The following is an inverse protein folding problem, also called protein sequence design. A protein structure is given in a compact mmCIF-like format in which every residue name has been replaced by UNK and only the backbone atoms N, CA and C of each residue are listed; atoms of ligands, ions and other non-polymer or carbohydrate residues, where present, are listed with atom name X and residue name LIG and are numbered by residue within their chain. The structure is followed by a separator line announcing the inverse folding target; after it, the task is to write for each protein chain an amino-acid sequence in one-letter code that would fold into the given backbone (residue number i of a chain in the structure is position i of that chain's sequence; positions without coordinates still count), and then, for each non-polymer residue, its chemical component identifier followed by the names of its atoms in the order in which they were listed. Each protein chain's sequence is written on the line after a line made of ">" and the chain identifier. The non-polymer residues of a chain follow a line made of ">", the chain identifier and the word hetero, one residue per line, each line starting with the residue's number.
data_IF_909022310788
#
_entry.id   IF_909022310788
#
_cell.length_a   1.000
_cell.length_b   1.000
_cell.length_c   1.000
_cell.angle_alpha   90.00
_cell.angle_beta   90.00
_cell.angle_gamma   90.00
#
_symmetry.space_group_name_H-M   'P 1'
#
loop_
_entity.id
_entity.type
_entity.pdbx_description
1 polymer ?
#
# COMPACT_ATOMS: atom_id res chain seq x y z
N UNK A 1 -2.30 -17.50 -2.62
CA UNK A 1 -1.63 -17.12 -3.61
C UNK A 1 -2.30 -16.02 -4.24
N UNK A 2 -3.79 -16.38 -4.53
CA UNK A 2 -4.59 -15.41 -5.17
C UNK A 2 -3.84 -13.41 -4.75
N UNK A 3 -3.82 -14.18 -3.31
CA UNK A 3 -3.66 -12.32 -2.42
C UNK A 3 -2.20 -11.41 -2.35
N UNK A 4 -1.46 -12.36 -3.17
CA UNK A 4 0.01 -12.09 -3.41
C UNK A 4 0.35 -11.65 -5.12
N UNK A 5 -0.46 -11.68 -5.87
CA UNK A 5 -0.87 -11.51 -7.12
C UNK A 5 -1.80 -10.11 -6.79
N UNK A 6 -2.43 -9.75 -6.39
CA UNK A 6 -3.15 -8.63 -5.96
C UNK A 6 -2.40 -7.75 -5.64
N UNK A 7 -1.51 -8.49 -4.51
CA UNK A 7 -0.47 -7.30 -3.84
C UNK A 7 0.26 -6.70 -5.07
N UNK A 8 0.89 -7.56 -5.54
CA UNK A 8 1.45 -7.61 -7.64
C UNK A 8 1.53 -6.16 -7.75
N UNK A 9 0.01 -6.35 -8.48
CA UNK A 9 -0.93 -5.73 -9.52
C UNK A 9 -1.17 -4.14 -9.12
N UNK A 10 -1.54 -4.06 -7.73
CA UNK A 10 -1.22 -3.18 -6.85
C UNK A 10 0.28 -2.21 -7.05
N UNK A 11 1.48 -2.84 -6.39
CA UNK A 11 2.70 -2.21 -6.70
C UNK A 11 3.23 -1.86 -8.28
N UNK A 12 2.91 -2.90 -9.36
CA UNK A 12 3.23 -2.41 -10.80
C UNK A 12 1.54 -0.82 -10.70
N UNK A 13 0.87 -1.21 -10.75
CA UNK A 13 -0.16 -0.01 -10.96
C UNK A 13 0.05 1.00 -10.55
N UNK A 14 0.41 1.29 -9.03
CA UNK A 14 1.70 2.54 -8.38
C UNK A 14 2.66 2.55 -9.30
N UNK A 15 3.72 1.79 -9.72
CA UNK A 15 4.77 2.64 -10.22
C UNK A 15 4.57 3.17 -11.98
N UNK A 16 3.13 2.18 -12.49
CA UNK A 16 2.76 2.85 -13.49
C UNK A 16 2.41 4.24 -13.81
N UNK A 17 1.60 4.74 -12.72
CA UNK A 17 1.25 6.16 -11.87
C UNK A 17 2.34 6.72 -11.98
N UNK A 18 3.64 6.73 -10.55
CA UNK A 18 4.04 7.19 -10.71
C UNK A 18 5.40 7.94 -11.81
N UNK A 19 5.38 6.68 -13.03
CA UNK A 19 5.79 7.32 -14.07
C UNK A 19 5.16 8.05 -14.90
N UNK A 20 4.01 8.31 -14.58
CA UNK A 20 3.23 9.11 -15.19
C UNK A 20 2.59 8.08 -16.65
N UNK A 21 2.59 7.12 -16.74
CA UNK A 21 2.30 6.26 -17.82
C UNK A 21 1.02 6.10 -18.09
N UNK A 22 0.58 6.08 -19.25
CA UNK A 22 -1.07 5.75 -19.50
C UNK A 22 -1.50 3.95 -18.77
N UNK A 23 -2.60 4.82 -17.59
CA UNK A 23 -3.34 3.37 -16.98
C UNK A 23 -3.69 2.26 -17.59
N UNK A 24 -2.72 1.32 -18.53
CA UNK A 24 -3.47 0.37 -19.58
C UNK A 24 -2.95 -0.81 -18.70
N UNK A 25 -3.73 -1.73 -18.79
CA UNK A 25 -2.88 -3.55 -18.79
C UNK A 25 -1.20 -3.66 -19.24
N UNK A 26 -1.40 -3.47 -20.39
CA UNK A 26 -0.36 -3.47 -21.25
C UNK A 26 0.88 -2.54 -20.36
N UNK A 27 0.26 -1.47 -19.81
CA UNK A 27 1.94 -0.92 -19.11
C UNK A 27 2.20 -0.79 -17.61
N UNK A 28 1.19 -1.17 -17.53
CA UNK A 28 0.95 -2.01 -15.88
C UNK A 28 1.87 -3.17 -15.31
N UNK A 29 1.81 -3.88 -16.39
CA UNK A 29 2.17 -5.46 -16.84
C UNK A 29 3.86 -5.44 -16.93
N UNK A 30 4.31 -4.50 -17.86
CA UNK A 30 5.96 -4.03 -17.41
C UNK A 30 6.43 -3.56 -16.17
N UNK A 31 5.63 -2.98 -15.48
CA UNK A 31 6.68 -2.52 -14.40
C UNK A 31 6.57 -4.13 -13.20
N UNK A 32 7.66 -3.19 -12.25
CA UNK A 32 8.00 -3.55 -11.19
C UNK A 32 7.24 -4.62 -10.25
N UNK A 33 6.99 -5.43 -9.44
CA UNK A 33 6.37 -5.75 -8.52
C UNK A 33 7.17 -5.45 -6.85
N UNK A 34 8.24 -4.86 -6.69
CA UNK A 34 8.85 -4.24 -6.17
C UNK A 34 8.98 -3.32 -5.89
N UNK A 35 8.40 -2.63 -4.90
CA UNK A 35 8.02 -0.93 -4.46
C UNK A 35 8.91 -0.92 -3.07
N UNK A 36 9.55 0.26 -2.78
CA UNK A 36 10.40 0.58 -2.14
C UNK A 36 9.35 1.54 -0.62
N UNK A 37 7.95 1.93 -1.17
CA UNK A 37 7.37 2.14 -0.28
C UNK A 37 6.22 1.11 0.04
N UNK A 38 6.27 0.61 -0.13
CA UNK A 38 5.43 -1.07 0.07
C UNK A 38 4.87 -1.03 1.74
N UNK A 39 3.72 -0.53 2.10
CA UNK A 39 3.54 -1.27 3.68
C UNK A 39 4.27 -2.24 4.42
N UNK A 40 4.86 -3.43 3.16
CA UNK A 40 5.39 -4.41 3.79
C UNK A 40 6.91 -4.52 4.28
N UNK A 41 7.47 -3.40 3.70
CA UNK A 41 8.60 -2.71 4.01
C UNK A 41 8.89 -2.22 5.03
N UNK A 42 7.73 -1.04 5.34
CA UNK A 42 7.76 -0.31 6.62
C UNK A 42 7.92 -1.12 7.68
N UNK A 43 6.90 -2.36 7.90
CA UNK A 43 6.91 -3.09 9.17
C UNK A 43 7.96 -3.79 9.26
N UNK A 44 8.62 -4.11 8.22
CA UNK A 44 9.85 -4.53 8.31
C UNK A 44 11.15 -3.83 9.22
N UNK A 45 11.09 -2.37 8.44
CA UNK A 45 11.88 -1.53 8.65
C UNK A 45 11.38 -1.16 10.40
N UNK A 46 10.46 -1.00 10.86
CA UNK A 46 9.97 -0.96 12.28
C UNK A 46 10.60 -1.97 13.36
N UNK A 47 10.38 -2.94 12.72
CA UNK A 47 10.46 -4.12 13.39
C UNK A 47 12.03 -4.10 13.89
N UNK A 48 13.09 -3.99 12.79
CA UNK A 48 14.26 -3.51 12.67
C UNK A 48 14.83 -2.46 13.97
N UNK A 49 14.30 -1.29 13.56
CA UNK A 49 14.31 -0.03 14.38
C UNK A 49 13.91 -0.58 15.98
N UNK A 50 12.91 -1.05 16.17
CA UNK A 50 12.39 -1.26 17.34
C UNK A 50 13.21 -2.57 17.91
N UNK A 51 13.88 -3.37 17.49
CA UNK A 51 14.71 -4.53 17.77
C UNK A 51 16.01 -3.46 18.24
N UNK A 52 16.58 -2.81 17.66
CA UNK A 52 17.64 -1.94 17.92
C UNK A 52 17.58 -0.93 19.21
N UNK A 53 16.06 -0.04 19.22
CA UNK A 53 15.69 0.79 20.16
C UNK A 53 15.91 -0.03 21.68
N UNK A 54 15.52 -1.61 21.60
CA UNK A 54 15.82 -2.47 22.49
C UNK A 54 16.50 -2.84 23.37
N UNK A 55 17.58 -2.64 22.31
CA UNK A 55 18.85 -2.99 22.77
C UNK A 55 19.93 -1.85 24.23
N UNK A 56 19.43 -0.68 23.29
CA UNK A 56 19.93 0.40 24.31
C UNK A 56 18.74 0.46 26.26
N UNK A 57 17.41 0.18 26.07
CA UNK A 57 16.76 0.20 26.91
C UNK A 57 17.51 -0.95 27.60
N UNK A 58 17.77 -1.16 28.69
CA UNK A 58 18.43 -1.80 30.13
C UNK A 58 18.10 -1.11 30.97
N UNK A 59 16.96 -1.23 31.23
CA UNK A 59 15.92 -1.46 32.53
C UNK A 59 15.71 -2.23 33.40
N UNK A 60 16.29 -2.62 34.54
CA UNK A 60 16.24 -3.65 35.67
C UNK A 60 14.98 -4.10 35.39
N UNK A 61 13.97 -2.82 36.02
CA UNK A 61 12.26 -3.24 36.14
C UNK A 61 11.66 -3.68 35.14
N UNK A 62 10.82 -4.21 34.86
CA UNK A 62 10.30 -4.77 33.29
C UNK A 62 8.83 -4.21 33.06
N UNK A 63 7.76 -3.44 34.05
CA UNK A 63 7.26 -2.67 34.35
C UNK A 63 7.72 -1.07 32.93
N UNK A 64 8.71 -0.80 33.69
CA UNK A 64 9.07 0.63 33.66
C UNK A 64 9.99 0.46 31.95
N UNK A 65 10.69 -1.10 31.94
CA UNK A 65 11.15 -1.07 30.89
C UNK A 65 10.03 -1.13 29.14
N UNK A 66 9.00 -1.97 29.49
CA UNK A 66 7.61 -1.70 28.67
C UNK A 66 7.16 -0.70 28.42
N UNK A 67 7.05 0.28 29.39
CA UNK A 67 6.47 1.21 29.50
C UNK A 67 7.64 2.53 28.48
N UNK A 68 8.13 2.32 28.89
CA UNK A 68 9.39 3.26 27.96
C UNK A 68 9.40 2.66 26.20
N UNK A 69 9.26 1.48 25.79
CA UNK A 69 9.23 0.98 24.89
C UNK A 69 7.74 1.62 23.79
N UNK A 70 6.99 1.98 24.78
CA UNK A 70 5.26 1.66 24.07
C UNK A 70 5.75 3.68 24.10
N UNK A 71 6.18 4.23 24.87
CA UNK A 71 6.60 5.36 25.08
C UNK A 71 7.56 6.08 23.26
N UNK A 72 8.64 5.42 23.42
CA UNK A 72 9.37 5.57 22.15
C UNK A 72 8.39 5.24 20.76
N UNK A 73 7.87 4.52 20.95
CA UNK A 73 6.64 3.80 19.62
C UNK A 73 6.21 4.74 18.76
N UNK A 74 5.63 6.54 19.10
CA UNK A 74 5.33 7.39 18.63
C UNK A 74 6.85 7.99 17.58
N UNK A 75 7.74 8.27 18.26
CA UNK A 75 8.86 8.12 17.84
C UNK A 75 9.43 7.21 16.54
N UNK A 76 9.45 5.97 16.72
CA UNK A 76 9.25 4.92 15.96
C UNK A 76 9.18 5.20 14.81
N UNK A 77 7.48 5.33 14.64
CA UNK A 77 6.99 5.68 13.50
C UNK A 77 7.28 6.78 12.96
N UNK A 78 7.65 7.84 13.47
CA UNK A 78 7.82 9.81 12.67
C UNK A 78 9.17 9.15 11.95
N UNK A 79 10.00 8.19 12.29
CA UNK A 79 11.32 7.95 12.12
C UNK A 79 10.96 7.29 10.51
N UNK A 80 10.41 5.99 11.05
CA UNK A 80 10.18 5.06 10.16
C UNK A 80 9.41 5.80 8.57
N UNK A 81 8.51 6.40 8.99
CA UNK A 81 7.56 7.27 7.82
C UNK A 81 8.75 8.31 7.32
N UNK A 82 9.96 8.65 7.95
CA UNK A 82 10.76 9.92 7.18
C UNK A 82 11.29 9.14 6.21
N UNK A 83 11.89 7.76 6.96
CA UNK A 83 12.91 6.73 6.21
C UNK A 83 12.49 6.04 5.12
N UNK A 84 11.14 5.66 5.19
CA UNK A 84 10.50 4.93 3.93
C UNK A 84 10.36 6.16 2.84
N UNK A 85 9.61 6.95 3.01
CA UNK A 85 9.37 8.31 1.84
C UNK A 85 10.92 8.91 1.77
N UNK A 86 12.05 9.22 2.49
CA UNK A 86 13.09 9.58 1.99
C UNK A 86 13.77 7.83 0.78
N UNK A 87 13.77 7.07 1.11
CA UNK A 87 14.02 5.87 0.48
C UNK A 87 13.45 5.73 -0.98
N UNK A 88 12.39 6.19 -0.66
CA UNK A 88 11.41 6.58 -1.93
C UNK A 88 12.16 7.46 -3.02
N UNK A 89 12.31 8.55 -2.34
CA UNK A 89 12.71 9.79 -3.18
C UNK A 89 13.85 9.78 -3.79
N UNK A 90 14.83 8.93 -2.74
CA UNK A 90 16.62 8.85 -3.47
C UNK A 90 16.94 7.39 -3.50
N UNK A 91 17.78 7.62 -4.75
CA UNK A 91 18.10 6.32 -5.37
C UNK A 91 19.64 6.19 -4.59
N UNK A 92 20.10 6.15 -3.83
CA UNK A 92 21.23 6.54 -3.54
C UNK A 92 21.33 4.53 -2.81
N UNK A 93 22.98 4.52 -2.33
CA UNK A 93 23.66 3.25 -2.04
C UNK A 93 22.81 2.76 -0.60
N UNK A 94 22.92 4.23 0.61
CA UNK A 94 22.00 3.77 1.30
C UNK A 94 21.03 3.74 1.44
N UNK A 95 19.76 4.03 0.91
CA UNK A 95 18.48 3.91 0.73
C UNK A 95 18.51 2.46 0.42
N UNK A 96 19.27 2.13 -0.67
CA UNK A 96 19.55 0.31 -0.90
C UNK A 96 19.38 -0.21 -0.12
N UNK A 97 20.26 -0.07 0.75
CA UNK A 97 20.83 -1.02 1.77
C UNK A 97 19.58 -1.03 3.54
N UNK A 98 19.09 0.62 3.60
CA UNK A 98 17.76 0.08 3.85
C UNK A 98 16.16 -0.14 3.76
N UNK A 99 16.33 -0.19 2.55
CA UNK A 99 14.79 -0.82 1.67
C UNK A 99 15.09 -2.34 1.16
N UNK A 100 16.48 -3.03 1.28
CA UNK A 100 16.46 -4.46 1.18
C UNK A 100 16.22 -5.48 1.67
N UNK A 101 16.06 -5.26 2.78
CA UNK A 101 15.20 -6.61 3.92
C UNK A 101 13.54 -6.26 3.69
N UNK A 102 13.24 -4.80 3.20
CA UNK A 102 11.93 -5.09 3.36
C UNK A 102 11.58 -5.42 1.54
N UNK A 103 12.42 -5.36 0.66
CA UNK A 103 12.01 -5.86 -0.46
C UNK A 103 12.51 -7.28 -0.85
N UNK A 104 13.33 -8.00 0.20
CA UNK A 104 13.76 -9.42 0.18
C UNK A 104 12.35 -10.47 0.60
N UNK A 105 11.61 -9.46 1.50
CA UNK A 105 10.29 -9.85 1.63
C UNK A 105 9.23 -9.99 0.94
N UNK A 106 9.48 -8.60 0.33
CA UNK A 106 8.41 -9.04 -1.18
C UNK A 106 8.34 -9.77 -2.09
N UNK A 107 9.66 -10.43 -1.78
CA UNK A 107 9.96 -11.52 -3.29
C UNK A 107 8.78 -12.78 -2.59
N UNK A 108 8.79 -12.75 -1.58
CA UNK A 108 7.57 -13.97 -0.44
C UNK A 108 6.27 -13.64 -0.54
N UNK A 109 6.44 -11.92 -0.64
CA UNK A 109 4.58 -11.70 -0.46
C UNK A 109 3.90 -10.97 -1.56
N UNK A 110 4.54 -11.31 -2.55
CA UNK A 110 4.17 -10.60 -3.91
C UNK A 110 4.24 -11.62 -4.91
N UNK A 111 3.46 -11.85 -6.01
CA UNK A 111 3.29 -12.48 -7.00
C UNK A 111 3.00 -12.15 -8.54
N UNK A 112 3.14 -12.50 -9.30
CA UNK A 112 3.13 -11.66 -10.93
C UNK A 112 1.18 -12.00 -11.27
N UNK A 113 0.63 -11.01 -11.30
CA UNK A 113 -0.53 -10.78 -11.43
C UNK A 113 -1.38 -11.57 -12.84
N UNK A 114 -2.58 -11.60 -13.03
CA UNK A 114 -3.19 -11.74 -14.42
C UNK A 114 -3.48 -10.21 -14.87
N UNK A 115 -4.32 -10.58 -15.72
CA UNK A 115 -4.87 -9.34 -16.56
C UNK A 115 -5.93 -8.86 -15.80
N UNK A 116 -6.75 -9.11 -15.20
CA UNK A 116 -8.08 -9.07 -14.36
C UNK A 116 -7.88 -8.46 -13.40
N UNK A 117 -6.76 -9.19 -12.92
CA UNK A 117 -5.97 -8.49 -11.10
C UNK A 117 -5.87 -6.92 -11.63
N UNK A 118 -4.83 -6.96 -12.98
CA UNK A 118 -4.09 -5.57 -12.88
C UNK A 118 -5.80 -4.69 -13.42
N UNK A 119 -6.85 -4.82 -14.27
CA UNK A 119 -7.78 -4.20 -14.09
C UNK A 119 -8.32 -4.08 -12.91
N UNK A 120 -8.49 -4.62 -12.30
CA UNK A 120 -9.00 -4.31 -10.91
C UNK A 120 -8.26 -3.40 -9.94
N UNK A 121 -6.74 -3.37 -9.96
CA UNK A 121 -5.99 -2.39 -9.63
C UNK A 121 -5.89 -0.94 -10.21
N UNK A 122 -6.34 -1.18 -11.56
CA UNK A 122 -6.02 0.17 -12.22
C UNK A 122 -7.70 0.98 -11.58
N UNK A 123 -8.63 0.52 -12.40
CA UNK A 123 -9.79 0.66 -11.35
C UNK A 123 -9.81 1.39 -9.81
N UNK A 124 -9.54 0.55 -8.82
CA UNK A 124 -9.19 1.18 -7.60
C UNK A 124 -8.70 2.17 -7.51
N UNK A 125 -7.15 2.33 -8.35
CA UNK A 125 -6.01 3.69 -8.31
C UNK A 125 -7.15 4.36 -8.79
N UNK A 126 -7.85 4.20 -9.87
CA UNK A 126 -8.27 5.60 -10.70
C UNK A 126 -9.54 6.47 -9.61
N UNK A 127 -10.18 5.40 -8.57
CA UNK A 127 -10.81 6.02 -7.81
C UNK A 127 -10.54 6.91 -6.38
N UNK A 128 -8.94 6.81 -6.43
CA UNK A 128 -8.43 7.38 -5.15
C UNK A 128 -7.00 8.55 -6.09
N UNK A 129 -7.26 8.64 -7.07
CA UNK A 129 -6.02 9.85 -7.69
C UNK A 129 -7.11 11.07 -7.75
N UNK A 130 -6.38 12.18 -6.87
CA UNK A 130 -6.90 13.23 -6.61
C UNK A 130 -7.03 14.07 -8.10
N UNK A 131 -7.99 14.41 -8.56
CA UNK A 131 -8.80 15.44 -9.60
C UNK A 131 -7.89 15.86 -9.94
N UNK A 132 -7.01 16.78 -9.31
CA UNK A 132 -6.01 17.87 -9.88
C UNK A 132 -5.17 17.62 -10.93
N UNK A 133 -4.95 15.74 -10.72
CA UNK A 133 -4.02 15.42 -11.86
C UNK A 133 -4.64 14.92 -13.26
N UNK A 134 -5.10 16.19 -14.36
CA UNK A 134 -6.01 15.41 -14.86
C UNK A 134 -6.46 14.30 -15.60
N UNK A 135 -7.67 14.32 -15.21
CA UNK A 135 -8.83 13.53 -15.55
C UNK A 135 -9.45 13.42 -16.90
N UNK A 136 -9.16 13.24 -17.77
CA UNK A 136 -10.17 13.21 -18.88
C UNK A 136 -11.93 12.70 -18.41
N UNK A 137 -12.91 13.06 -18.68
CA UNK A 137 -14.33 13.53 -19.08
C UNK A 137 -14.43 11.34 -18.80
N UNK A 138 -14.06 10.44 -19.30
CA UNK A 138 -14.40 9.55 -19.32
C UNK A 138 -13.48 8.63 -18.12
N UNK A 139 -12.66 9.38 -17.25
CA UNK A 139 -11.92 8.63 -16.28
C UNK A 139 -13.08 8.96 -15.22
N UNK A 140 -13.68 10.02 -15.28
CA UNK A 140 -14.79 10.92 -14.05
C UNK A 140 -15.82 9.88 -14.36
N UNK A 141 -16.06 9.72 -15.49
CA UNK A 141 -17.63 8.23 -15.50
C UNK A 141 -17.39 7.01 -14.93
N UNK A 142 -15.78 6.44 -15.18
CA UNK A 142 -15.64 5.03 -14.58
C UNK A 142 -15.44 5.16 -13.16
N UNK A 143 -15.17 6.56 -12.80
CA UNK A 143 -14.68 6.77 -11.34
C UNK A 143 -15.93 6.49 -10.31
N UNK A 144 -17.53 6.75 -11.08
CA UNK A 144 -18.61 6.59 -10.47
C UNK A 144 -19.47 5.44 -10.87
N UNK A 145 -18.70 4.37 -11.97
CA UNK A 145 -19.60 3.30 -12.85
C UNK A 145 -18.44 2.81 -13.21
N UNK A 146 -17.47 1.96 -12.27
CA UNK A 146 -16.71 0.99 -12.75
C UNK A 146 -16.74 -0.18 -13.10
N UNK A 147 -17.99 -0.16 -13.43
CA UNK A 147 -18.42 -1.97 -13.65
C UNK A 147 -19.76 -1.33 -14.40
N UNK A 148 -19.83 -0.65 -16.06
CA UNK A 148 -20.99 -0.86 -16.70
C UNK A 148 -21.73 -2.36 -17.08
N UNK A 149 -22.67 -2.76 -16.86
CA UNK A 149 -22.74 -3.92 -16.90
C UNK A 149 -22.83 -5.04 -16.23
N UNK A 150 -22.48 -5.07 -14.71
CA UNK A 150 -22.50 -5.88 -13.74
C UNK A 150 -23.63 -5.38 -12.70
N UNK A 151 -25.07 -6.37 -13.29
CA UNK A 151 -26.19 -5.88 -12.19
C UNK A 151 -25.71 -5.75 -10.67
N UNK A 152 -26.02 -4.54 -9.87
CA UNK A 152 -25.51 -4.21 -9.00
C UNK A 152 -27.04 -5.00 -7.98
N UNK A 153 -26.05 -6.19 -7.60
CA UNK A 153 -26.84 -6.78 -6.29
C UNK A 153 -26.97 -6.13 -5.09
N UNK A 154 -26.88 -4.68 -5.02
CA UNK A 154 -26.89 -3.95 -3.99
C UNK A 154 -28.35 -3.04 -4.22
N UNK A 155 -29.23 -3.49 -3.93
CA UNK A 155 -30.41 -2.98 -3.48
C UNK A 155 -30.40 -3.14 -2.42
N UNK A 156 -30.60 -2.41 -1.48
CA UNK A 156 -30.85 -2.65 -0.30
C UNK A 156 -32.45 -2.82 -0.18
N UNK A 157 -32.58 -4.33 0.17
CA UNK A 157 -33.85 -4.61 1.07
C UNK A 157 -34.57 -3.96 1.38
N UNK A 158 -35.46 -3.06 1.45
CA UNK A 158 -36.14 -1.96 1.95
C UNK A 158 -37.04 -3.13 3.25
N UNK A 159 -36.44 -3.58 4.23
CA UNK A 159 -37.27 -4.09 5.45
C UNK A 159 -38.15 -2.86 5.92
N UNK A 160 -39.62 -3.11 5.32
CA UNK A 160 -40.42 -2.70 5.42
C UNK A 160 -40.46 -2.47 7.08
N UNK A 161 -40.01 -0.75 7.88
CA UNK A 161 -40.85 -0.80 9.17
C UNK A 161 -42.17 -0.28 9.23
N UNK A 162 -42.82 -1.19 9.42
CA UNK A 162 -44.11 -1.35 9.33
C UNK A 162 -44.82 -0.48 10.72
N UNK A 163 -45.06 0.54 10.95
CA UNK A 163 -45.41 1.32 11.81
C UNK A 163 -46.89 1.32 11.96
N UNK A 164 -47.59 -0.04 13.34
CA UNK A 164 -48.28 -0.05 13.27
C UNK A 164 -48.31 1.11 14.57
N UNK A 165 -49.57 1.73 14.75
CA UNK A 165 -50.28 2.76 15.88
C UNK A 165 -50.19 2.68 17.67
#
# INVERSE_FOLDING_TARGET
>A
RRTYQYHGAEHKTIFCYEQKLPMTVENVRKQKRFHPRCGTSFLILMLLVGIFVGLFIRVPNPLLRAGLRILAFPLMIGLGYELIQFAGRHDNWLTRVISAPGIAIQHITTKEPDDSMIECAIASMQCVIPENDAMTDEQAEARFNPFPGREDDSEPQKEGVQTDA
#
